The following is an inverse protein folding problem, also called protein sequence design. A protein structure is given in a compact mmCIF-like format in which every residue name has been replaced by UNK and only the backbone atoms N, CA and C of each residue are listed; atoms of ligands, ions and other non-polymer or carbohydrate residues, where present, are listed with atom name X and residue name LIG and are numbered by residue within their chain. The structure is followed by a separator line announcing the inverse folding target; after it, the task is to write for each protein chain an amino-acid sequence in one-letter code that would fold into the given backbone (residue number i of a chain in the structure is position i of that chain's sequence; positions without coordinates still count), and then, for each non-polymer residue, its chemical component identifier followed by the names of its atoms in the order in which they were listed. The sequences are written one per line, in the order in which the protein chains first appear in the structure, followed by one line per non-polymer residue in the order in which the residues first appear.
data_IF_549715055555
#
_entry.id   IF_549715055555
#
_cell.length_a   1.000
_cell.length_b   1.000
_cell.length_c   1.000
_cell.angle_alpha   90.00
_cell.angle_beta   90.00
_cell.angle_gamma   90.00
#
_symmetry.space_group_name_H-M   'P 1'
#
loop_
_entity.id
_entity.type
_entity.pdbx_description
1 polymer ?
#
# COMPACT_ATOMS: atom_id res chain seq x y z
N UNK A 1 25.99 6.15 14.29
CA UNK A 1 24.57 7.21 13.60
C UNK A 1 23.85 6.55 12.18
N UNK A 2 24.83 6.12 11.10
CA UNK A 2 24.64 5.50 9.84
C UNK A 2 23.84 4.69 10.17
N UNK A 3 23.94 3.61 11.37
CA UNK A 3 23.17 1.86 11.65
C UNK A 3 22.24 2.15 11.36
N UNK A 4 21.74 3.15 12.76
CA UNK A 4 20.22 3.46 12.67
C UNK A 4 19.19 3.54 11.64
N UNK A 5 19.53 4.68 10.72
CA UNK A 5 19.34 5.72 9.83
C UNK A 5 19.04 4.36 8.64
N UNK A 6 19.98 3.29 8.38
CA UNK A 6 19.84 2.14 7.39
C UNK A 6 18.58 1.34 7.93
N UNK A 7 18.55 1.13 9.50
CA UNK A 7 17.98 0.34 9.83
C UNK A 7 16.47 1.01 9.97
N UNK A 8 16.74 2.35 9.58
CA UNK A 8 14.90 2.98 9.48
C UNK A 8 14.70 2.62 7.81
N UNK A 9 15.50 3.00 6.75
CA UNK A 9 15.51 2.53 5.29
C UNK A 9 15.17 1.16 5.01
N UNK A 10 15.55 0.24 6.01
CA UNK A 10 15.05 -1.20 5.74
C UNK A 10 13.87 -1.42 6.04
N UNK A 11 13.00 -0.78 7.16
CA UNK A 11 11.83 -0.72 7.64
C UNK A 11 10.70 -0.25 6.72
N UNK A 12 11.20 0.94 6.04
CA UNK A 12 10.68 1.37 5.28
C UNK A 12 10.37 0.34 4.04
N UNK A 13 11.65 0.62 3.86
CA UNK A 13 11.36 -0.83 2.29
C UNK A 13 10.20 -1.89 2.63
N UNK A 14 10.41 -2.70 4.03
CA UNK A 14 9.67 -3.59 4.07
C UNK A 14 8.27 -3.32 4.38
N UNK A 15 8.01 -2.13 4.91
CA UNK A 15 6.00 -1.65 4.73
C UNK A 15 6.05 -1.79 3.21
N UNK A 16 6.72 -0.94 2.47
CA UNK A 16 6.25 -0.84 1.14
C UNK A 16 5.99 -2.42 0.62
N UNK A 17 6.96 -3.24 0.71
CA UNK A 17 6.60 -5.01 0.30
C UNK A 17 5.21 -5.31 0.76
N UNK A 18 5.11 -4.99 2.15
CA UNK A 18 4.12 -5.52 2.52
C UNK A 18 2.73 -5.10 1.87
N UNK A 19 2.79 -3.55 1.33
CA UNK A 19 1.77 -3.01 1.13
C UNK A 19 1.35 -3.59 -0.19
N UNK A 20 2.54 -3.61 -0.95
CA UNK A 20 2.13 -4.45 -2.38
C UNK A 20 1.92 -5.87 -2.09
N UNK A 21 2.09 -6.67 -0.84
CA UNK A 21 1.65 -8.06 -1.18
C UNK A 21 0.16 -7.74 -0.38
N UNK A 22 -0.46 -7.21 -0.02
CA UNK A 22 -1.69 -6.47 0.41
C UNK A 22 -2.07 -5.94 -0.61
N UNK A 23 -1.77 -5.22 -1.55
CA UNK A 23 -2.47 -4.57 -2.89
C UNK A 23 -2.89 -5.77 -3.60
N UNK A 24 -2.03 -6.84 -3.84
CA UNK A 24 -1.78 -8.16 -5.01
C UNK A 24 -3.11 -8.73 -4.53
N UNK A 25 -2.87 -9.22 -3.18
CA UNK A 25 -4.17 -9.83 -2.41
C UNK A 25 -5.83 -9.24 -3.00
N UNK A 26 -5.84 -7.90 -2.96
CA UNK A 26 -6.86 -7.25 -3.16
C UNK A 26 -7.39 -7.33 -4.26
N UNK A 27 -6.58 -7.35 -5.20
CA UNK A 27 -6.63 -7.41 -6.90
C UNK A 27 -6.98 -9.04 -7.05
N UNK A 28 -6.52 -9.84 -6.38
CA UNK A 28 -7.15 -10.96 -6.67
C UNK A 28 -8.45 -11.55 -5.84
N UNK A 29 -8.48 -10.99 -4.88
CA UNK A 29 -9.72 -10.97 -4.38
C UNK A 29 -10.57 -10.56 -4.81
N UNK A 30 -11.02 -9.46 -5.56
CA UNK A 30 -11.64 -8.53 -6.14
C UNK A 30 -11.81 -9.26 -7.74
N UNK A 31 -11.19 -9.42 -8.50
CA UNK A 31 -10.98 -10.44 -9.73
C UNK A 31 -11.65 -11.66 -9.65
N UNK A 32 -11.55 -12.50 -8.58
CA UNK A 32 -12.09 -14.03 -7.74
C UNK A 32 -13.10 -13.64 -7.73
N UNK A 33 -14.28 -12.59 -7.03
CA UNK A 33 -15.13 -12.23 -6.19
C UNK A 33 -16.18 -12.03 -7.78
N UNK A 34 -15.66 -11.60 -8.24
CA UNK A 34 -15.90 -10.96 -9.76
C UNK A 34 -16.81 -12.07 -10.79
N UNK A 35 -15.64 -12.84 -10.60
CA UNK A 35 -15.71 -14.26 -11.58
C UNK A 35 -16.57 -15.33 -11.50
N UNK A 36 -16.31 -15.44 -10.28
CA UNK A 36 -17.43 -16.50 -9.17
C UNK A 36 -18.64 -16.35 -8.32
N UNK A 37 -18.86 -14.48 -8.40
CA UNK A 37 -19.99 -14.10 -8.19
C UNK A 37 -20.04 -14.47 -6.79
N UNK A 38 -18.78 -14.11 -5.83
CA UNK A 38 -19.16 -14.08 -4.48
C UNK A 38 -19.24 -12.93 -3.86
N UNK A 39 -20.38 -12.46 -3.49
CA UNK A 39 -20.78 -11.25 -2.80
C UNK A 39 -20.02 -11.24 -1.04
N UNK A 40 -19.74 -12.37 -0.90
CA UNK A 40 -19.04 -12.24 0.59
C UNK A 40 -17.61 -12.27 0.70
N UNK A 41 -17.15 -12.80 -0.24
CA UNK A 41 -15.94 -12.15 -1.01
C UNK A 41 -15.38 -10.83 -1.55
N UNK A 42 -16.47 -10.28 -2.16
CA UNK A 42 -16.24 -8.90 -2.66
C UNK A 42 -16.55 -8.18 -1.21
N UNK A 43 -16.95 -8.14 -0.44
CA UNK A 43 -17.51 -7.27 0.78
C UNK A 43 -15.95 -7.51 1.78
N UNK A 44 -15.42 -8.59 1.79
CA UNK A 44 -14.44 -8.54 2.27
C UNK A 44 -13.09 -8.12 2.07
N UNK A 45 -13.21 -7.85 0.47
CA UNK A 45 -11.96 -6.74 -0.01
C UNK A 45 -12.29 -5.48 0.10
N UNK A 46 -13.09 -5.03 0.25
CA UNK A 46 -13.46 -3.70 0.69
C UNK A 46 -13.30 -3.44 1.74
N UNK A 47 -13.79 -4.72 2.59
CA UNK A 47 -13.36 -4.34 4.74
C UNK A 47 -11.92 -4.31 4.59
N UNK A 48 -11.13 -4.53 3.52
CA UNK A 48 -9.51 -4.83 3.52
C UNK A 48 -8.57 -3.77 3.16
N UNK A 49 -9.59 -3.05 2.74
CA UNK A 49 -9.25 -1.76 1.82
C UNK A 49 -8.26 -0.45 2.54
N UNK A 50 -9.36 -0.58 3.68
CA UNK A 50 -8.65 0.41 4.86
C UNK A 50 -7.28 -0.09 5.62
N UNK A 51 -6.72 -1.16 5.11
CA UNK A 51 -5.48 -1.50 6.03
C UNK A 51 -4.76 -1.48 5.06
N UNK A 52 -4.88 -1.17 3.64
CA UNK A 52 -3.76 -0.36 2.92
C UNK A 52 -3.80 1.33 3.14
N UNK A 53 -5.02 1.32 3.05
CA UNK A 53 -4.92 2.75 3.39
C UNK A 53 -3.90 3.74 4.25
N UNK A 54 -4.13 2.86 5.85
CA UNK A 54 -3.67 3.02 7.25
C UNK A 54 -2.16 2.59 6.80
N UNK A 55 -1.86 1.62 5.91
CA UNK A 55 -0.42 1.49 5.82
C UNK A 55 0.31 2.54 4.76
N UNK A 56 -0.52 2.86 4.33
CA UNK A 56 -0.26 4.51 3.02
C UNK A 56 0.47 5.65 4.23
N UNK A 57 -0.54 5.67 4.71
CA UNK A 57 -0.63 6.84 5.87
C UNK A 57 0.77 6.81 6.51
N UNK A 58 0.74 5.64 7.05
CA UNK A 58 2.04 4.84 7.86
C UNK A 58 3.56 5.35 7.27
N UNK A 59 3.46 5.26 5.77
CA UNK A 59 4.40 5.35 5.43
C UNK A 59 4.64 6.50 4.67
N UNK A 60 3.88 7.29 4.95
CA UNK A 60 3.95 8.74 4.27
C UNK A 60 4.56 9.18 5.55
N UNK A 61 4.18 9.03 6.67
CA UNK A 61 4.57 10.02 8.20
C UNK A 61 6.07 9.37 8.27
N UNK A 62 6.38 8.62 7.96
CA UNK A 62 7.85 7.55 7.63
C UNK A 62 8.54 8.27 6.98
N UNK A 63 8.36 8.54 5.86
CA UNK A 63 9.11 9.20 4.64
C UNK A 63 9.35 10.89 5.22
N UNK A 64 8.16 11.62 5.76
CA UNK A 64 8.46 13.23 6.38
C UNK A 64 9.01 12.67 7.38
N UNK A 65 9.02 11.98 8.15
CA UNK A 65 10.29 12.05 9.34
C UNK A 65 11.25 11.14 9.18
N UNK A 66 11.95 10.90 8.24
CA UNK A 66 13.46 10.33 7.89
C UNK A 66 13.78 11.62 7.42
N UNK A 67 12.84 12.71 6.12
CA UNK A 67 13.46 13.66 5.47
C UNK A 67 13.99 15.23 6.66
N UNK A 68 13.01 15.28 7.61
CA UNK A 68 13.02 16.09 8.68
C UNK A 68 14.37 15.88 9.25
N UNK A 69 14.45 14.21 9.93
CA UNK A 69 15.82 13.85 11.12
C UNK A 69 16.52 13.98 10.37
N UNK A 70 17.09 13.36 9.36
CA UNK A 70 18.16 12.71 8.66
C UNK A 70 18.98 13.98 7.29
N UNK A 71 18.10 14.91 6.88
CA UNK A 71 18.43 15.94 5.60
C UNK A 71 19.05 14.78 4.61
N UNK A 72 18.51 13.86 4.22
CA UNK A 72 19.31 12.90 3.42
C UNK A 72 19.65 13.50 1.82
N UNK A 73 20.71 12.63 1.10
CA UNK A 73 20.85 13.50 -0.06
C UNK A 73 20.88 12.40 -1.07
N UNK A 74 20.89 12.57 -2.02
CA UNK A 74 21.61 11.74 -3.24
C UNK A 74 21.10 10.53 -2.99
N UNK A 75 21.34 9.40 -2.97
CA UNK A 75 20.85 7.92 -3.15
C UNK A 75 19.38 7.34 -2.76
N UNK A 76 19.81 8.10 -0.94
CA UNK A 76 19.14 8.32 0.44
C UNK A 76 17.50 9.09 -0.03
N UNK A 77 17.70 10.63 -0.70
CA UNK A 77 16.65 11.26 -0.61
C UNK A 77 15.93 10.68 -1.93
N UNK A 78 16.47 9.97 -2.78
CA UNK A 78 15.38 9.62 -4.34
C UNK A 78 15.18 8.56 -3.46
N UNK A 79 15.32 7.89 -2.72
CA UNK A 79 14.98 6.44 -2.59
C UNK A 79 13.60 6.96 -1.40
N UNK A 80 13.78 7.47 -0.59
CA UNK A 80 12.55 8.47 0.28
C UNK A 80 11.77 8.86 -0.67
N UNK A 81 11.34 9.76 -1.79
CA UNK A 81 11.00 10.20 -2.32
C UNK A 81 10.48 9.48 -3.26
N UNK A 82 10.78 8.06 -3.84
CA UNK A 82 10.60 7.20 -4.56
C UNK A 82 9.39 6.10 -3.95
N UNK A 83 9.62 5.80 -2.40
CA UNK A 83 9.22 5.03 -1.46
C UNK A 83 7.37 5.67 -1.62
N UNK A 84 7.80 6.97 -1.23
CA UNK A 84 6.40 7.53 -1.13
C UNK A 84 5.50 7.83 -2.69
N UNK A 85 6.26 7.66 -3.42
CA UNK A 85 5.29 7.59 -5.14
C UNK A 85 5.04 6.29 -5.21
N UNK A 86 5.97 5.35 -4.80
CA UNK A 86 5.48 3.94 -4.64
C UNK A 86 3.98 3.81 -3.95
N UNK A 87 3.92 4.33 -2.71
CA UNK A 87 2.96 3.67 -1.56
C UNK A 87 1.75 4.07 -2.20
N UNK A 88 1.28 5.47 -3.01
CA UNK A 88 0.49 6.27 -3.63
C UNK A 88 -0.18 5.53 -4.73
N UNK A 89 0.96 4.99 -5.10
CA UNK A 89 0.33 4.23 -6.81
C UNK A 89 -0.23 3.23 -6.42
N UNK A 90 0.19 2.15 -5.05
CA UNK A 90 -0.40 0.93 -4.07
C UNK A 90 -1.61 1.37 -3.86
N UNK A 91 -1.87 2.59 -2.94
CA UNK A 91 -3.32 2.86 -2.45
C UNK A 91 -4.45 2.72 -3.60
N UNK A 92 -3.55 3.16 -4.90
CA UNK A 92 -4.34 4.08 -5.72
C UNK A 92 -4.87 2.28 -6.40
N UNK A 93 -4.29 1.34 -6.83
CA UNK A 93 -4.05 0.15 -7.01
C UNK A 93 -5.27 -0.86 -6.04
N UNK A 94 -5.31 -0.44 -4.83
CA UNK A 94 -6.35 -1.53 -4.20
C UNK A 94 -7.84 -0.39 -4.26
N UNK A 95 -7.54 1.04 -4.01
CA UNK A 95 -8.81 1.52 -4.61
C UNK A 95 -9.71 0.75 -6.32
N UNK A 96 -9.04 0.58 -7.01
CA UNK A 96 -8.97 0.13 -8.27
C UNK A 96 -9.96 -1.53 -8.00
N UNK A 97 -9.29 -2.06 -7.35
CA UNK A 97 -9.50 -3.51 -6.34
C UNK A 97 -11.28 -3.21 -5.81
N UNK A 98 -11.13 -2.87 -4.89
CA UNK A 98 -12.35 -2.00 -3.92
C UNK A 98 -13.47 -1.53 -5.13
N UNK A 99 -13.38 -0.51 -6.03
CA UNK A 99 -14.45 -0.54 -7.24
C UNK A 99 -14.78 -1.59 -7.91
N UNK A 100 -13.94 -2.49 -8.01
CA UNK A 100 -14.38 -4.10 -8.73
C UNK A 100 -14.68 -4.89 -8.01
N UNK A 101 -14.82 -4.95 -6.92
CA UNK A 101 -15.53 -5.44 -5.86
C UNK A 101 -17.17 -5.27 -5.99
N UNK A 102 -16.78 -3.85 -5.46
CA UNK A 102 -18.32 -3.00 -5.12
C UNK A 102 -19.26 -3.43 -6.61
N UNK A 103 -18.69 -3.69 -8.17
CA UNK A 103 -19.27 -3.99 -8.97
C UNK A 103 -19.92 -5.54 -9.08
N UNK A 104 -18.66 -6.30 -8.53
CA UNK A 104 -19.03 -7.75 -8.46
C UNK A 104 -20.55 -7.74 -7.46
N UNK A 105 -20.76 -7.16 -6.45
CA UNK A 105 -21.76 -7.16 -5.94
C UNK A 105 -23.33 -6.04 -6.53
N UNK A 106 -23.08 -5.89 -7.12
CA UNK A 106 -24.30 -5.12 -7.88
C UNK A 106 -24.77 -5.86 -9.21
N UNK A 107 -23.87 -6.59 -9.54
CA UNK A 107 -24.17 -7.62 -11.00
C UNK A 107 -24.52 -8.78 -10.20
N UNK A 108 -24.76 -9.29 -9.14
CA UNK A 108 -24.89 -10.48 -8.32
C UNK A 108 -26.52 -10.34 -7.87
#
# INVERSE_FOLDING_TARGET
MDRHFDEELKELKAKILSMGSMVESQIQGALRALTERDSALARRVIENDHGVNALDVEVDENCLRLLALHQPAARDLRFITTAMKISTELERMSDLAENIAERAIELN
#
